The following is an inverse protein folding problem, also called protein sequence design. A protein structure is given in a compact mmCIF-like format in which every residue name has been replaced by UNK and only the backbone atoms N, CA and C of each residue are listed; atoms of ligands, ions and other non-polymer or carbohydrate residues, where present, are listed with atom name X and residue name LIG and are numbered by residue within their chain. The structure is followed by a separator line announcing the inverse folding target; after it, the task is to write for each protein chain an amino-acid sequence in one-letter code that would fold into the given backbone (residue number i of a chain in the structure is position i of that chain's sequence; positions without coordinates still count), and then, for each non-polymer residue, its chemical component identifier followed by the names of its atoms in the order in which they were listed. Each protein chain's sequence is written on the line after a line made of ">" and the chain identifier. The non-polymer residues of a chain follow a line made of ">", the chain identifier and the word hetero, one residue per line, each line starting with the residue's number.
data_IF_180781890032
#
_entry.id   IF_180781890032
#
_cell.length_a   1.000
_cell.length_b   1.000
_cell.length_c   1.000
_cell.angle_alpha   90.00
_cell.angle_beta   90.00
_cell.angle_gamma   90.00
#
_symmetry.space_group_name_H-M   'P 1'
#
loop_
_entity.id
_entity.type
_entity.pdbx_description
1 polymer ?
#
# COMPACT_ATOMS: atom_id res chain seq x y z
N UNK A 1 -14.65 -11.32 -11.18
CA UNK A 1 -15.07 -11.77 -9.47
C UNK A 1 -14.93 -13.50 -9.50
N UNK A 2 -14.72 -13.91 -8.21
CA UNK A 2 -14.01 -15.30 -8.01
C UNK A 2 -15.59 -15.88 -7.87
N UNK A 3 -15.71 -16.58 -8.76
CA UNK A 3 -16.80 -17.99 -8.78
C UNK A 3 -17.10 -18.71 -7.57
N UNK A 4 -15.84 -19.02 -6.63
CA UNK A 4 -16.19 -19.56 -5.62
C UNK A 4 -15.28 -19.19 -4.80
N UNK A 5 -15.55 -19.62 -3.09
CA UNK A 5 -14.44 -19.37 -1.72
C UNK A 5 -13.30 -19.92 -2.21
N UNK A 6 -12.53 -19.94 -0.95
CA UNK A 6 -10.85 -20.46 -1.29
C UNK A 6 -11.54 -21.87 -0.55
N UNK A 7 -10.53 -22.72 -1.02
CA UNK A 7 -10.77 -24.15 -0.87
C UNK A 7 -9.71 -24.58 0.66
N UNK A 8 -10.38 -25.21 1.32
CA UNK A 8 -9.14 -25.89 2.85
C UNK A 8 -8.95 -27.29 2.55
N UNK A 9 -7.72 -27.38 2.10
CA UNK A 9 -7.50 -28.98 2.12
C UNK A 9 -6.30 -29.88 3.48
N UNK A 10 -6.03 -30.55 3.41
CA UNK A 10 -5.26 -31.19 4.56
C UNK A 10 -5.67 -31.55 5.38
N UNK A 11 -6.67 -31.24 5.75
CA UNK A 11 -7.32 -31.03 7.54
C UNK A 11 -7.94 -32.81 7.60
N UNK A 12 -7.59 -33.39 8.86
CA UNK A 12 -9.27 -34.74 8.77
C UNK A 12 -10.11 -33.81 9.97
N UNK A 13 -11.29 -35.11 10.21
CA UNK A 13 -12.53 -34.86 10.76
C UNK A 13 -12.11 -34.42 12.28
N UNK A 14 -11.31 -34.83 12.44
CA UNK A 14 -11.42 -35.03 14.07
C UNK A 14 -9.68 -34.72 14.19
N UNK A 15 -9.67 -33.72 15.39
CA UNK A 15 -8.69 -33.48 15.69
C UNK A 15 -8.74 -33.72 17.44
N UNK A 16 -7.66 -33.54 18.51
CA UNK A 16 -7.08 -34.12 19.46
C UNK A 16 -6.22 -33.18 19.91
N UNK A 17 -6.60 -32.98 21.29
CA UNK A 17 -5.35 -31.87 22.03
C UNK A 17 -4.04 -32.45 22.38
N UNK A 18 -2.83 -31.88 21.44
CA UNK A 18 -1.94 -32.84 20.84
C UNK A 18 -1.69 -32.98 19.83
N UNK A 19 -2.32 -32.86 19.21
CA UNK A 19 -2.48 -32.80 17.23
C UNK A 19 -1.98 -31.98 16.35
N UNK A 20 -1.12 -32.09 15.81
CA UNK A 20 -0.76 -31.02 14.52
C UNK A 20 -1.49 -30.89 13.62
N UNK A 21 -2.43 -29.19 13.82
CA UNK A 21 -3.06 -29.02 12.32
C UNK A 21 -2.43 -28.83 11.30
N UNK A 22 -1.97 -29.24 10.49
CA UNK A 22 -1.82 -28.99 8.99
C UNK A 22 -2.19 -28.77 7.91
N UNK A 23 -2.91 -27.07 7.40
CA UNK A 23 -3.82 -27.78 6.19
C UNK A 23 -3.54 -26.42 5.62
N UNK A 24 -3.88 -26.44 4.67
CA UNK A 24 -3.68 -25.66 3.36
C UNK A 24 -4.80 -24.84 2.60
N UNK A 25 -4.98 -23.24 2.33
CA UNK A 25 -6.07 -23.33 1.78
C UNK A 25 -5.64 -22.33 0.72
N UNK A 26 -6.52 -22.22 -0.51
CA UNK A 26 -5.85 -22.02 -1.61
C UNK A 26 -6.95 -21.56 -2.41
N UNK A 27 -6.87 -20.14 -2.89
CA UNK A 27 -7.69 -19.57 -3.46
C UNK A 27 -8.55 -19.90 -4.85
N UNK A 28 -9.71 -19.19 -5.18
CA UNK A 28 -9.85 -19.20 -6.70
C UNK A 28 -8.72 -18.30 -7.48
N UNK A 29 -8.60 -18.61 -9.16
CA UNK A 29 -8.22 -17.56 -9.60
C UNK A 29 -8.56 -16.45 -9.95
N UNK A 30 -8.14 -15.32 -10.05
CA UNK A 30 -8.32 -13.85 -9.69
C UNK A 30 -7.22 -12.80 -9.89
N UNK A 31 -7.72 -11.45 -10.61
CA UNK A 31 -6.66 -10.52 -10.85
C UNK A 31 -6.75 -9.19 -10.17
N UNK A 32 -6.19 -9.15 -9.35
CA UNK A 32 -5.01 -9.21 -8.36
C UNK A 32 -5.45 -10.96 -7.75
N UNK A 33 -4.42 -11.00 -7.30
CA UNK A 33 -3.81 -12.41 -6.60
C UNK A 33 -4.93 -11.89 -4.99
N UNK A 34 -5.66 -12.69 -5.00
CA UNK A 34 -6.90 -12.78 -3.65
C UNK A 34 -5.61 -12.48 -2.30
N UNK A 35 -5.76 -11.63 -1.16
CA UNK A 35 -5.27 -11.98 0.46
C UNK A 35 -5.66 -13.34 1.09
N UNK A 36 -5.21 -13.85 1.72
CA UNK A 36 -5.91 -14.70 2.44
C UNK A 36 -5.56 -14.60 3.86
N UNK A 37 -6.33 -15.02 4.38
CA UNK A 37 -6.29 -14.71 6.04
C UNK A 37 -6.71 -16.00 6.92
N UNK A 38 -6.27 -16.31 7.72
CA UNK A 38 -7.05 -17.67 8.67
C UNK A 38 -7.76 -17.36 9.82
N UNK A 39 -8.67 -17.67 10.42
CA UNK A 39 -9.26 -17.98 11.72
C UNK A 39 -9.30 -19.10 12.13
N UNK A 40 -9.09 -19.14 13.57
CA UNK A 40 -9.14 -20.08 14.50
C UNK A 40 -10.57 -19.54 15.10
N UNK A 41 -11.79 -20.78 15.08
CA UNK A 41 -12.99 -19.78 16.50
C UNK A 41 -13.58 -18.51 16.29
N UNK A 42 -13.89 -17.92 14.71
CA UNK A 42 -13.38 -16.89 14.30
C UNK A 42 -12.79 -15.68 14.75
N UNK A 43 -11.40 -15.92 15.25
CA UNK A 43 -10.50 -14.90 16.05
C UNK A 43 -9.34 -15.22 14.71
N UNK A 44 -8.99 -14.12 14.23
CA UNK A 44 -7.45 -14.12 13.24
C UNK A 44 -6.38 -14.91 14.00
N UNK A 45 -6.02 -16.01 12.76
CA UNK A 45 -5.36 -16.79 13.73
C UNK A 45 -3.56 -15.95 13.69
N UNK A 46 -3.19 -16.54 14.58
CA UNK A 46 -2.09 -16.14 14.99
C UNK A 46 -0.25 -15.88 14.05
N UNK A 47 0.35 -15.09 13.61
CA UNK A 47 1.52 -15.17 13.21
C UNK A 47 2.47 -15.92 12.80
N UNK A 48 2.82 -16.52 14.05
CA UNK A 48 3.51 -17.94 14.29
C UNK A 48 2.71 -19.47 13.30
N UNK A 49 1.32 -19.24 13.49
CA UNK A 49 0.60 -20.48 12.84
C UNK A 49 0.64 -20.42 11.42
N UNK A 50 0.87 -19.33 10.63
CA UNK A 50 1.08 -19.07 9.41
C UNK A 50 2.26 -19.24 8.55
N UNK A 51 2.39 -20.37 7.97
CA UNK A 51 3.40 -20.93 7.37
C UNK A 51 4.31 -20.10 6.47
N UNK A 52 3.32 -20.15 5.27
CA UNK A 52 3.90 -19.75 3.72
C UNK A 52 2.52 -19.26 2.75
N UNK A 53 3.56 -18.04 2.55
CA UNK A 53 2.62 -17.73 1.30
C UNK A 53 2.32 -17.77 -0.40
N UNK A 54 1.87 -18.36 -0.90
CA UNK A 54 2.59 -18.49 -2.15
C UNK A 54 1.39 -17.88 -3.12
N UNK A 55 1.71 -17.57 -4.59
CA UNK A 55 0.90 -16.92 -5.25
C UNK A 55 1.36 -17.74 -6.89
N UNK A 56 0.32 -18.67 -7.45
CA UNK A 56 0.75 -19.03 -9.22
C UNK A 56 0.03 -18.17 -9.54
N UNK A 57 0.76 -17.80 -10.91
CA UNK A 57 0.25 -17.38 -12.28
C UNK A 57 0.10 -18.54 -12.84
N UNK A 58 -1.38 -18.54 -13.37
CA UNK A 58 -1.72 -19.33 -14.69
C UNK A 58 -1.98 -18.67 -16.07
N UNK A 59 -1.95 -19.73 -17.13
CA UNK A 59 -1.77 -19.47 -18.23
C UNK A 59 -2.91 -18.43 -19.08
N UNK A 60 -3.82 -18.42 -17.99
CA UNK A 60 -4.72 -17.20 -18.57
C UNK A 60 -4.48 -15.89 -17.77
N UNK A 61 -3.55 -15.85 -17.29
CA UNK A 61 -3.13 -14.78 -16.55
C UNK A 61 -3.98 -14.40 -15.36
N UNK A 62 -4.64 -14.86 -14.73
CA UNK A 62 -5.15 -15.13 -13.67
C UNK A 62 -4.19 -15.77 -12.40
N UNK A 63 -4.14 -15.28 -11.36
CA UNK A 63 -3.63 -15.92 -10.28
C UNK A 63 -4.43 -16.26 -9.37
N UNK A 64 -3.80 -17.47 -8.64
CA UNK A 64 -4.21 -18.33 -7.09
C UNK A 64 -2.91 -18.38 -6.09
N UNK A 65 -3.82 -17.53 -5.06
CA UNK A 65 -2.97 -17.79 -3.84
C UNK A 65 -2.89 -18.89 -2.74
N UNK A 66 -1.90 -19.35 -2.30
CA UNK A 66 -1.55 -20.25 -1.61
C UNK A 66 -1.59 -19.84 0.45
N UNK A 67 -2.10 -20.71 1.24
CA UNK A 67 -1.84 -19.94 2.68
C UNK A 67 -1.88 -21.09 3.67
N UNK A 68 -1.17 -21.52 4.13
CA UNK A 68 -0.53 -23.37 4.79
C UNK A 68 -0.60 -22.52 6.53
N UNK A 69 -1.37 -23.27 6.91
CA UNK A 69 -1.23 -22.74 8.63
C UNK A 69 -1.39 -24.23 9.54
N UNK A 70 -0.34 -24.06 10.56
CA UNK A 70 0.33 -25.08 11.14
C UNK A 70 0.07 -24.78 13.08
N UNK A 71 -0.38 -25.65 13.53
CA UNK A 71 0.16 -25.39 15.17
C UNK A 71 -0.51 -26.45 15.88
N UNK A 72 -0.06 -26.56 17.40
CA UNK A 72 -0.01 -27.83 17.58
C UNK A 72 -1.67 -27.70 18.75
N UNK A 73 -2.72 -28.51 18.32
CA UNK A 73 -3.98 -28.37 18.79
C UNK A 73 -3.90 -28.20 21.07
N UNK A 74 -4.37 -27.40 21.42
CA UNK A 74 -4.89 -27.19 22.86
C UNK A 74 -6.31 -27.16 23.25
N UNK A 75 -6.61 -27.11 24.65
CA UNK A 75 -7.67 -27.08 25.12
C UNK A 75 -8.30 -25.64 24.64
N UNK A 76 -7.93 -24.60 24.85
CA UNK A 76 -8.53 -23.51 24.43
C UNK A 76 -8.84 -23.19 23.08
N UNK A 77 -8.70 -24.40 22.14
CA UNK A 77 -8.88 -24.18 20.81
C UNK A 77 -10.58 -24.88 20.67
N UNK A 78 -11.13 -25.59 21.55
CA UNK A 78 -11.89 -26.61 21.92
C UNK A 78 -12.84 -25.64 22.36
N UNK A 79 -14.15 -24.85 21.76
CA UNK A 79 -15.24 -24.12 22.04
C UNK A 79 -16.25 -24.68 22.49
N UNK A 80 -16.96 -25.76 23.54
CA UNK A 80 -17.91 -26.67 23.16
C UNK A 80 -17.72 -27.82 22.57
N UNK A 81 -16.33 -28.20 22.92
CA UNK A 81 -16.53 -29.83 21.95
C UNK A 81 -15.70 -29.58 20.49
N UNK A 82 -15.74 -28.55 20.13
CA UNK A 82 -15.80 -28.08 18.28
C UNK A 82 -14.78 -26.92 18.42
N UNK A 83 -13.83 -27.18 17.43
CA UNK A 83 -12.76 -26.61 16.94
C UNK A 83 -13.21 -25.84 15.34
N UNK A 84 -13.35 -24.28 14.99
CA UNK A 84 -13.33 -24.36 13.81
C UNK A 84 -12.56 -23.79 12.93
N UNK A 85 -12.33 -24.06 11.83
CA UNK A 85 -10.91 -23.24 10.86
C UNK A 85 -11.57 -22.45 9.85
N UNK A 86 -11.18 -21.33 9.63
CA UNK A 86 -12.32 -20.68 8.59
C UNK A 86 -10.30 -19.90 7.56
N UNK A 87 -11.29 -19.92 6.62
CA UNK A 87 -10.23 -19.39 5.55
C UNK A 87 -11.02 -18.34 4.43
N UNK A 88 -10.44 -16.89 4.68
CA UNK A 88 -10.87 -16.01 3.58
C UNK A 88 -10.12 -15.49 2.65
N UNK A 89 -10.75 -15.31 1.03
CA UNK A 89 -9.91 -15.27 0.13
C UNK A 89 -10.56 -13.31 0.17
N UNK A 90 -9.91 -12.27 -0.07
CA UNK A 90 -9.98 -10.86 -0.32
C UNK A 90 -9.17 -10.27 -1.47
N UNK A 91 -10.01 -9.51 -2.79
CA UNK A 91 -9.34 -9.14 -3.69
C UNK A 91 -10.01 -7.89 -3.72
N UNK A 92 -8.61 -7.03 -3.13
CA UNK A 92 -8.87 -5.55 -3.10
C UNK A 92 -9.36 -5.17 -4.90
N UNK A 93 -10.19 -4.49 -5.25
CA UNK A 93 -10.33 -3.63 -5.74
C UNK A 93 -9.58 -2.32 -6.04
N UNK A 94 -8.78 -2.17 -7.35
CA UNK A 94 -8.43 -0.76 -7.35
C UNK A 94 -8.70 -0.96 -8.68
N UNK A 95 -9.60 0.11 -9.08
CA UNK A 95 -10.00 0.28 -10.65
C UNK A 95 -9.68 1.54 -10.99
N UNK A 96 -8.78 2.08 -11.63
CA UNK A 96 -8.24 3.54 -11.98
C UNK A 96 -8.97 3.88 -13.44
N UNK A 97 -9.86 4.57 -13.34
CA UNK A 97 -9.97 4.91 -14.85
C UNK A 97 -10.08 6.36 -15.40
N UNK A 98 -9.51 6.67 -16.28
CA UNK A 98 -9.59 8.21 -16.37
C UNK A 98 -9.62 8.50 -17.73
N UNK A 99 -9.82 9.33 -18.17
CA UNK A 99 -9.90 9.94 -19.83
C UNK A 99 -10.08 11.58 -19.42
N UNK A 100 -8.69 11.31 -21.04
CA UNK A 100 -8.23 12.66 -21.20
C UNK A 100 -8.99 13.38 -22.41
N UNK A 101 -9.38 14.52 -22.17
CA UNK A 101 -9.67 14.77 -24.16
C UNK A 101 -9.17 16.79 -23.75
N UNK A 102 -7.99 16.89 -24.98
CA UNK A 102 -7.83 17.97 -25.15
C UNK A 102 -8.77 18.89 -26.12
N UNK A 103 -9.57 19.41 -25.81
CA UNK A 103 -10.43 20.13 -26.60
C UNK A 103 -10.36 21.51 -26.78
N UNK A 104 -9.76 21.94 -28.28
CA UNK A 104 -8.90 23.20 -29.27
C UNK A 104 -10.26 24.27 -29.39
N UNK A 105 -10.22 25.55 -28.49
CA UNK A 105 -11.13 26.71 -28.78
C UNK A 105 -11.37 27.19 -30.17
N UNK A 106 -12.03 26.57 -31.10
CA UNK A 106 -12.38 27.13 -32.55
C UNK A 106 -12.49 28.78 -32.53
N UNK A 107 -11.11 29.43 -32.47
CA UNK A 107 -11.33 30.76 -32.56
C UNK A 107 -10.09 31.46 -32.12
N UNK A 108 -8.97 30.74 -31.38
CA UNK A 108 -7.52 31.16 -31.00
C UNK A 108 -6.87 31.32 -32.38
N UNK A 109 -7.21 32.56 -32.84
CA UNK A 109 -5.61 33.09 -34.03
C UNK A 109 -4.72 33.14 -33.66
N UNK A 110 -3.97 32.41 -33.42
CA UNK A 110 -2.53 32.22 -33.21
C UNK A 110 -1.99 32.69 -34.57
N UNK A 111 -1.87 34.61 -34.31
CA UNK A 111 -1.39 35.40 -35.40
C UNK A 111 0.31 35.10 -34.53
N UNK A 112 0.98 34.17 -35.34
CA UNK A 112 2.42 34.07 -35.74
C UNK A 112 2.69 35.09 -37.06
N UNK A 113 3.17 36.18 -36.66
CA UNK A 113 4.55 36.75 -37.83
C UNK A 113 4.00 38.15 -38.08
N UNK A 114 4.85 39.19 -37.85
CA UNK A 114 5.12 40.42 -38.41
C UNK A 114 5.75 41.41 -37.21
N UNK A 115 6.72 41.28 -37.68
CA UNK A 115 7.62 42.60 -36.97
C UNK A 115 7.98 43.96 -37.97
N UNK A 116 7.19 44.88 -37.49
CA UNK A 116 7.76 45.89 -37.82
C UNK A 116 8.09 47.20 -36.58
N UNK A 117 8.85 47.89 -37.00
CA UNK A 117 9.67 48.69 -35.86
C UNK A 117 9.07 49.97 -35.99
N UNK A 118 8.50 50.79 -34.82
CA UNK A 118 8.43 52.18 -34.93
C UNK A 118 9.06 52.96 -33.37
N UNK A 119 9.97 53.36 -33.38
CA UNK A 119 10.04 54.24 -32.08
C UNK A 119 9.50 55.49 -31.43
N UNK A 120 8.82 55.28 -30.36
CA UNK A 120 8.28 56.51 -29.69
C UNK A 120 8.45 56.42 -28.32
N UNK A 121 9.55 57.19 -27.55
CA UNK A 121 9.63 57.72 -26.40
C UNK A 121 9.00 58.43 -26.05
N UNK A 122 8.06 58.00 -25.30
CA UNK A 122 7.62 59.14 -24.48
C UNK A 122 7.57 58.52 -22.67
N UNK A 123 8.56 58.72 -22.07
CA UNK A 123 8.86 59.00 -20.72
C UNK A 123 7.17 58.88 -19.84
N UNK A 124 6.38 57.57 -19.35
CA UNK A 124 5.80 57.37 -17.90
C UNK A 124 6.97 56.93 -16.75
N UNK A 125 7.20 57.65 -16.35
CA UNK A 125 7.68 57.04 -14.84
C UNK A 125 6.30 56.20 -14.16
N UNK A 126 6.09 55.29 -14.12
CA UNK A 126 5.39 54.39 -12.92
C UNK A 126 6.61 53.69 -12.16
N UNK A 127 7.06 54.10 -10.94
CA UNK A 127 7.63 53.64 -10.00
C UNK A 127 7.38 51.98 -9.72
N UNK A 128 7.82 50.57 -9.71
CA UNK A 128 7.72 49.83 -9.57
C UNK A 128 8.99 49.82 -8.16
N UNK A 129 8.15 49.79 -6.99
CA UNK A 129 8.93 49.42 -5.68
C UNK A 129 8.50 47.84 -5.67
N UNK A 130 9.39 47.42 -5.73
CA UNK A 130 9.53 46.12 -4.99
C UNK A 130 9.43 45.86 -4.12
N UNK A 131 9.00 45.17 -3.38
CA UNK A 131 8.17 45.04 -1.86
C UNK A 131 9.82 43.52 -1.76
N UNK A 132 10.60 44.32 -1.08
CA UNK A 132 11.93 43.22 -0.58
C UNK A 132 11.58 42.52 0.42
N UNK A 133 10.62 41.58 0.74
CA UNK A 133 10.34 40.91 2.24
C UNK A 133 9.69 39.82 1.78
N UNK A 134 11.22 38.71 1.40
CA UNK A 134 10.75 37.07 1.83
C UNK A 134 12.62 36.34 2.12
N UNK A 135 13.21 37.26 2.64
CA UNK A 135 14.36 36.80 3.07
C UNK A 135 14.00 36.19 4.24
N UNK A 136 13.61 36.00 5.17
CA UNK A 136 13.09 35.41 6.41
C UNK A 136 12.39 33.80 6.91
N UNK A 137 11.54 33.53 6.15
CA UNK A 137 10.98 32.07 5.62
C UNK A 137 12.31 31.38 4.93
N UNK A 138 12.60 31.39 3.97
CA UNK A 138 13.75 30.24 3.65
C UNK A 138 14.97 30.19 4.08
N UNK A 139 15.26 31.07 4.78
CA UNK A 139 16.69 31.04 5.72
C UNK A 139 16.02 29.79 7.13
N UNK A 140 14.32 30.09 7.57
CA UNK A 140 14.30 28.80 8.76
C UNK A 140 13.76 27.98 7.98
N UNK A 141 13.34 27.56 7.09
CA UNK A 141 13.21 26.57 6.70
C UNK A 141 14.10 25.27 6.33
N UNK A 142 15.16 26.29 5.21
CA UNK A 142 16.53 25.59 5.56
C UNK A 142 17.06 25.38 6.68
N UNK A 143 17.00 26.29 7.99
CA UNK A 143 17.80 25.57 9.29
C UNK A 143 16.46 24.41 9.88
N UNK A 144 15.38 24.57 9.73
CA UNK A 144 14.61 23.09 10.21
C UNK A 144 14.67 22.25 9.70
N UNK A 145 15.32 22.04 8.29
CA UNK A 145 15.60 20.71 7.71
C UNK A 145 17.32 20.13 8.43
N UNK A 146 17.99 20.90 8.60
CA UNK A 146 19.43 21.14 8.63
C UNK A 146 19.38 20.52 10.02
N UNK A 147 18.74 21.12 10.64
CA UNK A 147 18.39 20.71 12.63
C UNK A 147 17.67 19.35 12.85
N UNK A 148 16.71 19.12 11.96
CA UNK A 148 15.99 18.01 12.63
C UNK A 148 16.92 16.40 11.70
N UNK A 149 17.53 16.80 10.24
CA UNK A 149 18.47 15.82 10.40
C UNK A 149 19.73 15.75 10.74
N UNK A 150 20.04 16.85 11.89
CA UNK A 150 21.21 16.61 12.70
C UNK A 150 20.60 15.61 14.07
N UNK A 151 19.31 15.89 14.52
CA UNK A 151 18.95 15.65 15.36
C UNK A 151 18.13 14.11 15.25
N UNK A 152 18.42 13.82 13.98
CA UNK A 152 18.18 12.67 13.82
C UNK A 152 19.06 11.37 13.97
N UNK A 153 20.52 12.05 13.04
CA UNK A 153 21.63 11.32 13.42
C UNK A 153 22.15 11.40 14.91
N UNK A 154 21.71 12.29 15.65
CA UNK A 154 22.07 12.15 17.25
C UNK A 154 21.53 11.48 18.08
N UNK A 155 20.22 10.83 17.61
CA UNK A 155 19.62 10.36 18.15
C UNK A 155 19.97 8.61 17.90
N UNK A 156 20.31 8.27 16.96
CA UNK A 156 21.01 7.25 16.73
C UNK A 156 22.48 6.75 17.31
N UNK A 157 23.01 7.43 17.56
CA UNK A 157 24.43 7.61 18.17
C UNK A 157 24.08 7.25 19.48
N UNK A 158 22.67 8.15 20.15
CA UNK A 158 22.82 8.12 21.60
C UNK A 158 21.93 6.71 22.21
N UNK A 159 21.38 5.70 21.24
CA UNK A 159 20.97 4.41 21.15
C UNK A 159 22.08 3.26 21.02
N UNK A 160 23.38 3.52 21.07
CA UNK A 160 24.41 2.33 20.70
C UNK A 160 24.88 1.74 21.79
N UNK A 161 24.88 2.48 22.81
CA UNK A 161 25.32 2.29 24.44
C UNK A 161 24.79 1.68 25.80
N UNK A 162 24.59 0.64 25.90
CA UNK A 162 23.89 -0.17 27.26
C UNK A 162 25.25 -0.60 27.89
N UNK A 163 26.53 -0.23 27.58
CA UNK A 163 27.43 -0.69 28.55
C UNK A 163 28.70 -0.43 28.11
N UNK A 164 29.16 1.00 29.12
CA UNK A 164 30.66 1.14 29.13
C UNK A 164 31.74 2.14 27.71
#
# INVERSE_FOLDING_TARGET
>A
LPTEGPKITGGVSKYRVGDTVYVNCTSSKSKPAATLRWYINDELAKPEYVMEHSTTLHSDSLETSSLSLKFIVNEFHFRGGNMKLKCTATISRVYTMSNEELVFGTGLRQQTSGLQITENMSHVQSSSTTPAWTSTFWTLWLCLCITYKFRSSEIERNLADPFG
#
